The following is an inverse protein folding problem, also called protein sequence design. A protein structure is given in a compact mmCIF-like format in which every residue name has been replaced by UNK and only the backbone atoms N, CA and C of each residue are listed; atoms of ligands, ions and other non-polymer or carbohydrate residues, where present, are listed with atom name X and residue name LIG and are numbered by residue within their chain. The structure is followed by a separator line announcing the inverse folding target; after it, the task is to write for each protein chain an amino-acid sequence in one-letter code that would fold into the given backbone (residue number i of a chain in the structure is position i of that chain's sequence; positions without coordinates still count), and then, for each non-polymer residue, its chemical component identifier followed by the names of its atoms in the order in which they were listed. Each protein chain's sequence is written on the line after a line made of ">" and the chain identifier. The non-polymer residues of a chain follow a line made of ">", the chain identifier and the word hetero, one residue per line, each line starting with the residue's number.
data_IF_935518765590
#
_entry.id   IF_935518765590
#
_cell.length_a   1.000
_cell.length_b   1.000
_cell.length_c   1.000
_cell.angle_alpha   90.00
_cell.angle_beta   90.00
_cell.angle_gamma   90.00
#
_symmetry.space_group_name_H-M   'P 1'
#
loop_
_entity.id
_entity.type
_entity.pdbx_description
1 polymer ?
#
# COMPACT_ATOMS: atom_id res chain seq x y z
N UNK A 1 12.30 3.97 -10.04
CA UNK A 1 13.18 2.75 -9.33
C UNK A 1 11.91 1.59 -9.43
N UNK A 2 12.17 0.80 -10.61
CA UNK A 2 11.27 -0.23 -10.86
C UNK A 2 11.67 -1.43 -9.72
N UNK A 3 10.23 -1.44 -9.25
CA UNK A 3 10.42 -2.96 -8.69
C UNK A 3 9.74 -3.95 -9.80
N UNK A 4 10.92 -5.29 -9.91
CA UNK A 4 10.46 -6.21 -10.35
C UNK A 4 9.52 -7.28 -9.51
N UNK A 5 8.67 -7.77 -9.80
CA UNK A 5 8.17 -8.87 -9.35
C UNK A 5 8.10 -9.92 -8.95
N UNK A 6 8.73 -10.93 -8.76
CA UNK A 6 9.09 -12.46 -8.35
C UNK A 6 8.11 -13.44 -9.54
N UNK A 7 8.87 -13.82 -10.39
CA UNK A 7 7.86 -15.01 -11.11
C UNK A 7 7.60 -16.26 -10.42
N UNK A 8 7.15 -16.48 -9.47
CA UNK A 8 6.21 -17.62 -9.22
C UNK A 8 4.83 -17.91 -8.66
N UNK A 9 3.86 -17.03 -9.93
CA UNK A 9 2.00 -17.17 -9.79
C UNK A 9 1.58 -17.77 -10.51
N UNK A 10 0.91 -19.42 -10.51
CA UNK A 10 0.28 -19.96 -11.19
C UNK A 10 -1.06 -20.29 -11.74
N UNK A 11 -1.75 -19.70 -12.19
CA UNK A 11 -2.95 -19.95 -12.44
C UNK A 11 -3.97 -21.64 -12.32
N UNK A 12 -4.97 -21.27 -11.63
CA UNK A 12 -5.92 -22.74 -12.06
C UNK A 12 -7.56 -22.20 -11.64
N UNK A 13 -8.28 -23.63 -12.18
CA UNK A 13 -9.18 -23.37 -11.91
C UNK A 13 -10.16 -24.26 -10.98
N UNK A 14 -10.94 -23.84 -10.17
CA UNK A 14 -11.53 -24.26 -9.45
C UNK A 14 -13.21 -24.38 -9.80
N UNK A 15 -13.92 -24.96 -10.02
CA UNK A 15 -15.86 -25.17 -9.71
C UNK A 15 -16.20 -24.80 -8.21
N UNK A 16 -16.91 -23.46 -7.95
CA UNK A 16 -17.69 -23.23 -7.24
C UNK A 16 -18.11 -21.86 -6.67
N UNK A 17 -19.54 -21.36 -6.73
CA UNK A 17 -20.02 -19.62 -6.51
C UNK A 17 -19.73 -18.82 -5.64
N UNK A 18 -18.67 -17.74 -5.92
CA UNK A 18 -18.93 -16.70 -5.38
C UNK A 18 -17.88 -15.48 -5.94
N UNK A 19 -18.91 -13.88 -6.07
CA UNK A 19 -18.32 -12.86 -6.92
C UNK A 19 -17.33 -12.57 -6.09
N UNK A 20 -16.02 -12.63 -6.55
CA UNK A 20 -14.72 -11.79 -6.42
C UNK A 20 -14.05 -10.73 -7.48
N UNK A 21 -14.52 -9.73 -6.99
CA UNK A 21 -14.11 -8.29 -7.83
C UNK A 21 -12.90 -8.38 -8.91
N UNK A 22 -13.42 -7.75 -10.18
CA UNK A 22 -12.33 -8.06 -11.08
C UNK A 22 -11.06 -7.43 -11.28
N UNK A 23 -11.02 -6.86 -10.22
CA UNK A 23 -9.42 -5.41 -10.59
C UNK A 23 -8.54 -6.42 -10.32
N UNK A 24 -8.34 -7.36 -9.19
CA UNK A 24 -7.21 -8.39 -8.95
C UNK A 24 -6.95 -9.25 -10.35
N UNK A 25 -7.40 -9.61 -11.10
CA UNK A 25 -7.39 -10.39 -12.28
C UNK A 25 -6.84 -9.90 -13.29
N UNK A 26 -6.58 -8.49 -13.90
CA UNK A 26 -6.47 -7.69 -14.38
C UNK A 26 -4.25 -7.56 -14.12
N UNK A 27 -4.59 -7.35 -13.27
CA UNK A 27 -2.63 -7.52 -12.49
C UNK A 27 -1.73 -8.43 -12.99
N UNK A 28 -2.46 -10.13 -12.07
CA UNK A 28 -1.78 -10.82 -12.50
C UNK A 28 -1.44 -11.62 -14.16
N UNK A 29 -2.69 -11.27 -14.94
CA UNK A 29 -2.71 -11.55 -16.38
C UNK A 29 -3.33 -13.07 -16.32
N UNK A 30 -4.74 -13.73 -15.60
CA UNK A 30 -5.08 -14.40 -15.65
C UNK A 30 -7.03 -14.60 -16.70
N UNK A 31 -7.13 -15.45 -17.36
CA UNK A 31 -8.22 -14.71 -17.95
C UNK A 31 -9.49 -15.25 -16.74
N UNK A 32 -10.67 -14.61 -17.79
CA UNK A 32 -11.56 -14.67 -16.83
C UNK A 32 -12.51 -16.08 -16.34
N UNK A 33 -12.39 -16.37 -14.96
CA UNK A 33 -12.11 -17.94 -14.27
C UNK A 33 -11.33 -18.35 -13.82
N UNK A 34 -10.33 -17.68 -12.83
CA UNK A 34 -9.44 -17.99 -12.56
C UNK A 34 -8.88 -16.98 -10.96
N UNK A 35 -8.37 -17.94 -10.00
CA UNK A 35 -8.59 -17.20 -8.78
C UNK A 35 -6.93 -17.64 -8.17
N UNK A 36 -6.07 -16.65 -7.30
CA UNK A 36 -5.33 -16.47 -7.15
C UNK A 36 -5.12 -17.12 -5.31
N UNK A 37 -4.22 -18.43 -4.54
CA UNK A 37 -4.10 -18.01 -3.24
C UNK A 37 -2.46 -18.08 -2.84
N UNK A 38 -1.98 -17.90 -1.60
CA UNK A 38 -1.02 -18.09 -1.00
C UNK A 38 -0.30 -19.52 -0.91
N UNK A 39 0.31 -20.10 -0.78
CA UNK A 39 0.76 -21.32 -0.51
C UNK A 39 1.57 -21.15 0.96
N UNK A 40 0.99 -21.83 1.92
CA UNK A 40 1.68 -22.71 3.23
C UNK A 40 2.92 -22.74 3.56
N UNK A 41 3.72 -22.22 4.57
CA UNK A 41 4.85 -22.59 4.58
C UNK A 41 5.34 -23.64 5.80
N UNK A 42 5.55 -25.36 5.67
CA UNK A 42 5.84 -26.22 7.28
C UNK A 42 6.27 -25.45 8.48
N UNK A 43 6.03 -25.69 9.50
CA UNK A 43 6.83 -25.13 10.70
C UNK A 43 8.40 -25.33 11.07
N UNK A 44 9.37 -24.68 11.32
CA UNK A 44 11.03 -25.24 11.38
C UNK A 44 10.89 -25.43 12.80
N UNK A 45 11.50 -25.80 13.16
CA UNK A 45 12.58 -26.87 14.47
C UNK A 45 13.22 -26.43 14.99
N UNK A 46 13.68 -26.19 16.38
CA UNK A 46 14.86 -25.30 16.66
C UNK A 46 16.11 -25.40 16.63
N UNK A 47 16.96 -24.14 16.73
CA UNK A 47 18.00 -24.15 17.48
C UNK A 47 19.22 -25.05 16.93
N UNK A 48 20.23 -23.43 16.81
CA UNK A 48 21.60 -23.19 17.05
C UNK A 48 22.80 -23.18 16.25
N UNK A 49 23.67 -22.05 15.96
CA UNK A 49 25.01 -22.34 15.95
C UNK A 49 25.07 -22.44 14.01
N UNK A 50 25.27 -20.99 13.35
CA UNK A 50 26.21 -20.66 12.90
C UNK A 50 25.84 -19.71 11.37
N UNK A 51 26.52 -18.78 11.95
CA UNK A 51 26.06 -17.66 10.82
C UNK A 51 26.76 -17.74 9.35
N UNK A 52 26.31 -18.18 8.87
CA UNK A 52 26.44 -18.36 7.23
C UNK A 52 26.76 -17.45 6.59
N UNK A 53 27.43 -16.52 6.18
CA UNK A 53 27.71 -15.80 5.44
C UNK A 53 27.23 -16.32 4.21
N UNK A 54 25.88 -16.14 3.09
CA UNK A 54 25.17 -16.30 2.12
C UNK A 54 25.87 -14.88 1.05
N UNK A 55 27.77 -14.86 0.75
CA UNK A 55 27.73 -14.28 -0.38
C UNK A 55 28.57 -15.33 -1.47
N UNK A 56 27.83 -14.82 -2.94
CA UNK A 56 28.59 -15.56 -3.78
C UNK A 56 30.00 -15.79 -3.72
N UNK A 57 30.92 -16.38 -3.72
CA UNK A 57 32.35 -16.08 -3.91
C UNK A 57 32.98 -15.88 -5.18
N UNK A 58 32.98 -14.99 -5.53
CA UNK A 58 33.24 -14.33 -6.89
C UNK A 58 33.67 -12.94 -7.27
N UNK A 59 33.09 -11.63 -6.74
CA UNK A 59 33.22 -10.31 -6.50
C UNK A 59 34.55 -10.26 -5.51
N UNK A 60 36.04 -9.49 -6.12
CA UNK A 60 37.10 -9.23 -5.59
C UNK A 60 36.29 -7.92 -4.92
N UNK A 61 36.62 -7.72 -3.49
CA UNK A 61 36.67 -7.00 -2.47
C UNK A 61 37.43 -5.70 -2.42
N UNK A 62 37.79 -5.22 -3.45
CA UNK A 62 38.82 -4.41 -3.89
C UNK A 62 37.87 -3.69 -4.20
N UNK A 63 37.22 -2.39 -3.77
CA UNK A 63 35.96 -1.32 -4.14
C UNK A 63 37.40 -0.26 -5.38
N UNK A 64 36.00 0.25 -6.06
CA UNK A 64 36.76 1.27 -7.28
C UNK A 64 37.03 2.58 -7.19
N UNK A 65 38.45 3.13 -7.15
CA UNK A 65 38.93 4.41 -6.41
C UNK A 65 37.98 5.33 -7.72
N UNK A 66 37.62 6.24 -7.45
CA UNK A 66 36.78 7.79 -8.52
C UNK A 66 38.07 7.55 -9.66
N UNK A 67 38.05 7.50 -10.93
CA UNK A 67 39.01 7.64 -11.56
C UNK A 67 39.29 6.34 -12.13
N UNK A 68 39.34 5.34 -11.79
CA UNK A 68 39.93 4.40 -12.20
C UNK A 68 38.72 3.79 -13.62
N UNK A 69 39.89 3.52 -14.62
CA UNK A 69 39.45 2.82 -15.71
C UNK A 69 39.30 1.38 -15.29
N UNK A 70 37.73 0.86 -16.00
CA UNK A 70 37.27 -0.44 -15.67
C UNK A 70 37.87 -1.22 -17.20
N UNK A 71 38.39 -2.47 -16.98
CA UNK A 71 38.50 -3.61 -18.26
C UNK A 71 37.18 -3.67 -19.45
N UNK A 72 37.66 -3.51 -20.24
CA UNK A 72 36.32 -4.31 -21.59
C UNK A 72 35.78 -5.23 -20.85
N UNK A 73 34.49 -5.51 -20.63
CA UNK A 73 33.73 -7.15 -20.83
C UNK A 73 33.43 -7.25 -18.80
N UNK A 74 33.83 -6.42 -18.08
CA UNK A 74 33.89 -6.47 -17.11
C UNK A 74 32.23 -5.92 -16.08
N UNK A 75 31.39 -6.84 -15.43
CA UNK A 75 30.35 -6.28 -15.07
C UNK A 75 30.53 -5.49 -13.73
N UNK A 76 30.23 -3.91 -13.72
CA UNK A 76 30.23 -3.06 -12.74
C UNK A 76 28.84 -3.12 -11.57
N UNK A 77 29.13 -3.05 -10.46
CA UNK A 77 27.24 -2.80 -9.52
C UNK A 77 27.78 -1.58 -8.45
N UNK A 78 26.54 -1.13 -7.87
CA UNK A 78 27.34 0.34 -6.83
C UNK A 78 26.37 -0.49 -5.78
N UNK A 79 27.32 -1.25 -4.79
CA UNK A 79 26.89 -1.77 -3.52
C UNK A 79 26.02 -0.54 -2.52
N UNK A 80 24.85 -1.20 -2.12
CA UNK A 80 23.63 -0.07 -1.91
C UNK A 80 23.68 0.14 -0.42
N UNK A 81 24.25 -0.38 0.00
CA UNK A 81 25.07 -0.79 1.63
C UNK A 81 26.05 0.16 2.37
N UNK A 82 27.19 -0.22 1.12
CA UNK A 82 28.35 0.43 1.52
C UNK A 82 28.41 1.71 0.52
N UNK A 83 28.11 2.19 -0.51
CA UNK A 83 27.87 2.72 -1.48
C UNK A 83 29.06 2.94 -2.51
N UNK A 84 29.93 1.52 -2.61
CA UNK A 84 31.30 1.44 -3.55
C UNK A 84 31.00 0.97 -4.58
N UNK A 85 31.79 1.11 -5.88
CA UNK A 85 31.54 0.35 -6.90
C UNK A 85 32.02 -0.43 -7.09
N UNK A 86 31.90 -1.60 -7.31
CA UNK A 86 32.75 -3.11 -7.39
C UNK A 86 32.72 -3.54 -8.93
N UNK A 87 33.68 -4.32 -9.03
CA UNK A 87 33.55 -4.85 -10.65
C UNK A 87 33.95 -6.57 -10.47
N UNK A 88 33.17 -7.18 -11.31
CA UNK A 88 33.60 -8.69 -11.47
C UNK A 88 35.23 -8.91 -11.92
N UNK A 89 36.19 -9.31 -11.75
CA UNK A 89 36.95 -10.06 -12.44
C UNK A 89 37.35 -10.96 -13.11
N UNK A 90 37.28 -11.63 -13.99
CA UNK A 90 37.36 -13.13 -14.37
C UNK A 90 38.15 -13.87 -13.90
N UNK A 91 37.94 -14.68 -12.78
CA UNK A 91 37.97 -15.55 -11.51
C UNK A 91 39.23 -16.87 -12.93
N UNK A 92 40.42 -16.56 -12.38
CA UNK A 92 41.92 -17.10 -12.81
C UNK A 92 41.74 -18.86 -12.93
N UNK A 93 41.22 -19.50 -12.18
CA UNK A 93 40.96 -20.89 -11.68
C UNK A 93 39.68 -21.46 -12.20
N UNK A 94 39.58 -22.13 -13.13
CA UNK A 94 38.80 -22.81 -13.81
C UNK A 94 39.07 -23.15 -14.60
N UNK A 95 39.90 -24.29 -14.82
CA UNK A 95 40.53 -25.53 -16.00
C UNK A 95 39.63 -25.92 -16.63
N UNK A 96 38.89 -25.17 -17.60
CA UNK A 96 38.18 -25.91 -19.05
C UNK A 96 39.00 -25.38 -20.05
N UNK A 97 40.05 -24.66 -20.09
CA UNK A 97 40.35 -24.05 -21.27
C UNK A 97 41.48 -25.13 -21.87
N UNK A 98 42.04 -26.06 -21.39
CA UNK A 98 43.39 -26.83 -21.26
C UNK A 98 42.91 -27.96 -22.17
N UNK A 99 41.95 -28.58 -22.80
CA UNK A 99 41.17 -29.28 -23.32
C UNK A 99 41.01 -28.76 -25.28
N UNK A 100 41.13 -27.19 -25.64
CA UNK A 100 41.09 -26.37 -26.15
C UNK A 100 42.51 -26.16 -26.80
N UNK A 101 43.57 -26.11 -25.75
CA UNK A 101 44.50 -25.64 -26.65
C UNK A 101 45.67 -26.98 -26.80
N UNK A 102 45.14 -27.92 -26.27
CA UNK A 102 46.28 -29.26 -26.54
C UNK A 102 45.25 -29.73 -27.59
N UNK A 103 44.05 -29.28 -28.11
CA UNK A 103 43.42 -29.69 -29.73
C UNK A 103 44.22 -28.95 -30.39
N UNK A 104 44.28 -27.41 -30.25
CA UNK A 104 44.98 -26.69 -30.90
C UNK A 104 46.89 -26.73 -31.17
N UNK A 105 47.27 -27.33 -30.54
CA UNK A 105 48.44 -27.48 -30.41
C UNK A 105 48.84 -29.08 -31.32
N UNK A 106 47.69 -29.65 -31.19
CA UNK A 106 47.79 -31.10 -32.14
C UNK A 106 47.49 -30.74 -33.54
N UNK A 107 46.84 -30.04 -33.70
CA UNK A 107 46.18 -29.16 -35.09
C UNK A 107 46.87 -28.51 -35.59
N UNK A 108 47.96 -27.74 -35.08
CA UNK A 108 49.29 -27.11 -35.00
C UNK A 108 50.17 -27.73 -35.64
N UNK A 109 50.57 -29.16 -35.57
CA UNK A 109 51.89 -29.88 -35.16
C UNK A 109 51.56 -30.80 -36.86
N UNK A 110 50.48 -30.67 -37.41
CA UNK A 110 50.17 -31.13 -38.60
C UNK A 110 49.44 -30.65 -39.76
N UNK A 111 50.08 -29.12 -39.52
CA UNK A 111 50.35 -28.44 -41.47
C UNK A 111 51.42 -27.93 -41.34
N UNK A 112 52.56 -28.97 -42.18
CA UNK A 112 53.23 -28.30 -42.95
C UNK A 112 52.92 -26.98 -43.63
N UNK A 113 52.95 -25.72 -43.73
CA UNK A 113 52.91 -24.56 -43.96
C UNK A 113 54.43 -23.94 -43.88
N UNK A 114 54.79 -24.05 -45.37
CA UNK A 114 56.34 -23.92 -45.84
C UNK A 114 56.40 -22.25 -45.49
N UNK A 115 57.70 -21.75 -45.17
CA UNK A 115 57.31 -20.91 -43.83
C UNK A 115 57.73 -19.25 -45.34
N UNK A 116 57.05 -19.51 -46.43
CA UNK A 116 57.79 -18.05 -47.22
C UNK A 116 56.21 -18.41 -47.72
N UNK A 117 55.08 -17.46 -48.18
CA UNK A 117 54.00 -17.54 -49.10
C UNK A 117 53.05 -16.97 -48.82
N UNK A 118 52.43 -15.53 -47.70
CA UNK A 118 51.68 -15.34 -47.69
C UNK A 118 52.03 -13.50 -47.70
N UNK A 119 52.14 -12.42 -48.19
CA UNK A 119 52.11 -11.36 -48.02
C UNK A 119 51.64 -10.51 -47.22
N UNK A 120 52.11 -9.80 -46.29
CA UNK A 120 51.16 -9.18 -45.29
C UNK A 120 50.28 -8.06 -46.19
N UNK A 121 50.38 -8.11 -47.06
CA UNK A 121 49.20 -7.28 -48.07
C UNK A 121 47.79 -8.71 -48.54
N UNK A 122 47.87 -9.69 -48.59
CA UNK A 122 47.35 -10.44 -48.78
C UNK A 122 46.25 -11.11 -47.82
N UNK A 123 46.82 -11.22 -46.26
CA UNK A 123 46.48 -11.05 -45.33
C UNK A 123 45.42 -10.17 -44.76
N UNK A 124 45.86 -8.56 -45.04
CA UNK A 124 44.91 -7.67 -45.26
C UNK A 124 44.18 -7.80 -46.00
N UNK A 125 44.20 -8.05 -47.69
CA UNK A 125 42.97 -8.10 -48.37
C UNK A 125 41.80 -9.26 -47.94
N UNK A 126 42.09 -10.11 -47.05
CA UNK A 126 41.31 -11.14 -46.87
C UNK A 126 40.41 -10.54 -46.08
N UNK A 127 41.12 -10.12 -44.72
CA UNK A 127 40.74 -9.59 -43.17
C UNK A 127 39.63 -8.22 -44.06
N UNK A 128 39.60 -7.32 -45.13
CA UNK A 128 38.96 -6.67 -45.82
C UNK A 128 37.93 -6.81 -45.92
N UNK A 129 38.01 -7.90 -47.11
CA UNK A 129 36.93 -8.56 -47.41
C UNK A 129 35.85 -9.58 -46.36
N UNK A 130 36.39 -10.07 -45.21
CA UNK A 130 35.42 -10.20 -44.29
C UNK A 130 34.72 -9.39 -43.17
N UNK A 131 35.35 -7.79 -43.67
CA UNK A 131 34.93 -6.74 -42.90
C UNK A 131 33.91 -6.34 -43.36
N UNK A 132 33.61 -6.19 -44.88
CA UNK A 132 33.17 -6.10 -45.92
C UNK A 132 31.87 -6.98 -45.67
N UNK A 133 31.74 -8.30 -45.77
CA UNK A 133 31.16 -9.14 -45.64
C UNK A 133 29.93 -8.90 -44.19
N UNK A 134 30.62 -8.71 -42.74
CA UNK A 134 29.90 -8.24 -41.79
C UNK A 134 28.76 -7.15 -41.95
N UNK A 135 29.88 -6.10 -42.79
CA UNK A 135 29.28 -4.71 -42.71
C UNK A 135 28.18 -4.96 -43.65
N UNK A 136 27.83 -5.57 -44.68
CA UNK A 136 26.84 -6.22 -45.66
C UNK A 136 25.45 -6.72 -44.73
N UNK A 137 25.99 -7.86 -43.69
CA UNK A 137 25.04 -8.68 -43.18
C UNK A 137 24.21 -7.53 -42.46
N UNK A 138 25.17 -7.08 -41.54
CA UNK A 138 24.55 -5.55 -40.63
C UNK A 138 23.56 -4.69 -41.52
N UNK A 139 23.63 -4.58 -42.39
CA UNK A 139 23.00 -2.98 -43.50
C UNK A 139 21.72 -3.99 -43.78
N UNK A 140 21.72 -5.28 -43.88
CA UNK A 140 20.92 -6.13 -44.47
C UNK A 140 19.82 -6.49 -43.54
N UNK A 141 20.05 -6.62 -42.52
CA UNK A 141 19.32 -7.14 -40.85
C UNK A 141 18.55 -5.76 -40.27
N UNK A 142 19.11 -4.70 -40.29
CA UNK A 142 18.97 -3.32 -40.18
C UNK A 142 17.79 -2.95 -41.17
N UNK A 143 17.49 -2.95 -42.55
CA UNK A 143 16.69 -2.87 -43.81
C UNK A 143 15.50 -4.22 -43.42
N UNK A 144 15.79 -5.41 -42.88
CA UNK A 144 14.70 -6.76 -42.74
C UNK A 144 14.02 -5.82 -41.43
N UNK A 145 14.53 -5.69 -40.53
CA UNK A 145 14.05 -4.79 -39.04
C UNK A 145 13.04 -3.73 -39.77
N UNK A 146 13.30 -2.72 -40.17
CA UNK A 146 13.17 -1.65 -40.75
C UNK A 146 11.64 -1.29 -41.48
N UNK A 147 11.62 -3.12 -42.32
CA UNK A 147 10.91 -3.47 -42.80
C UNK A 147 9.29 -3.94 -42.19
N UNK A 148 9.51 -4.66 -40.59
CA UNK A 148 8.72 -5.05 -40.03
C UNK A 148 8.19 -3.95 -39.11
N UNK A 149 8.63 -2.83 -38.89
CA UNK A 149 8.35 -1.87 -38.23
C UNK A 149 7.52 -0.73 -38.82
N UNK A 150 6.73 -0.15 -38.58
CA UNK A 150 6.03 1.24 -38.78
C UNK A 150 6.45 2.21 -38.39
N UNK A 151 7.01 2.73 -39.55
CA UNK A 151 7.90 4.45 -39.38
C UNK A 151 6.98 5.33 -37.92
N UNK A 152 8.11 6.06 -37.10
CA UNK A 152 7.42 6.51 -36.04
C UNK A 152 6.86 7.44 -35.99
N UNK A 153 6.89 8.79 -37.85
CA UNK A 153 6.34 9.64 -38.30
C UNK A 153 4.81 9.66 -38.60
N UNK A 154 4.68 8.17 -38.98
CA UNK A 154 3.26 7.69 -39.63
C UNK A 154 2.26 7.20 -38.21
N UNK A 155 3.26 6.65 -37.12
CA UNK A 155 2.29 6.80 -36.09
C UNK A 155 1.95 7.76 -35.25
N UNK A 156 3.03 8.69 -35.14
CA UNK A 156 2.29 9.83 -34.75
C UNK A 156 1.08 10.61 -35.61
N UNK A 157 1.38 10.59 -36.55
CA UNK A 157 -0.09 11.50 -37.71
C UNK A 157 -1.14 10.53 -37.42
N UNK A 158 -1.09 8.99 -37.51
CA UNK A 158 -2.37 8.52 -37.41
C UNK A 158 -3.13 8.46 -35.43
N UNK A 159 -1.98 8.63 -34.47
CA UNK A 159 -2.26 9.20 -33.38
C UNK A 159 -3.02 10.94 -33.05
N UNK A 160 -2.33 11.80 -34.54
CA UNK A 160 -3.00 12.27 -34.00
C UNK A 160 -4.62 12.90 -34.68
N UNK A 161 -4.71 12.11 -35.92
CA UNK A 161 -5.36 12.41 -36.72
C UNK A 161 -7.20 11.23 -36.13
N UNK A 162 -6.24 10.82 -34.78
CA UNK A 162 -7.43 9.86 -33.90
C UNK A 162 -8.09 10.60 -32.89
N UNK A 163 -7.63 12.02 -32.88
CA UNK A 163 -8.02 12.93 -31.85
C UNK A 163 -8.90 12.55 -30.33
N UNK A 164 -8.08 11.70 -30.17
CA UNK A 164 -8.25 11.15 -28.48
C UNK A 164 -7.45 12.50 -27.31
N UNK A 165 -7.84 12.98 -27.62
CA UNK A 165 -7.50 13.93 -26.26
C UNK A 165 -7.36 13.09 -25.45
N UNK A 166 -6.84 12.70 -25.06
CA UNK A 166 -6.34 11.66 -23.61
C UNK A 166 -6.01 12.89 -22.21
N UNK A 167 -6.99 13.63 -21.76
CA UNK A 167 -6.70 14.37 -21.01
C UNK A 167 -6.53 14.17 -19.96
N UNK A 168 -5.46 14.60 -19.13
CA UNK A 168 -4.43 14.69 -18.15
C UNK A 168 -5.51 14.38 -16.93
N UNK A 169 -5.62 13.46 -15.79
CA UNK A 169 -5.98 13.69 -14.38
C UNK A 169 -5.53 15.01 -13.99
N UNK A 170 -4.61 15.92 -14.13
CA UNK A 170 -4.80 16.97 -13.93
C UNK A 170 -5.16 17.86 -14.58
N UNK A 171 -5.31 18.01 -15.82
CA UNK A 171 -6.52 19.05 -16.76
C UNK A 171 -8.45 18.43 -16.26
N UNK A 172 -8.80 17.41 -15.85
CA UNK A 172 -10.10 16.84 -15.37
C UNK A 172 -10.03 17.77 -14.28
N UNK A 173 -9.07 17.29 -12.95
CA UNK A 173 -9.36 17.84 -11.99
C UNK A 173 -9.38 19.24 -11.82
N UNK A 174 -8.75 20.17 -12.88
CA UNK A 174 -8.68 21.76 -12.67
C UNK A 174 -9.83 21.74 -13.06
N UNK A 175 -10.61 21.32 -14.67
CA UNK A 175 -11.97 21.74 -14.63
C UNK A 175 -12.70 21.70 -13.91
N UNK A 176 -13.11 20.19 -13.04
CA UNK A 176 -13.90 20.16 -11.62
C UNK A 176 -13.82 20.79 -10.64
N UNK A 177 -12.32 21.32 -10.55
CA UNK A 177 -12.50 22.41 -9.42
C UNK A 177 -12.96 23.46 -10.28
N UNK A 178 -12.77 24.21 -11.22
CA UNK A 178 -13.25 25.21 -11.81
C UNK A 178 -14.58 25.54 -11.50
N UNK A 179 -15.63 24.27 -12.24
CA UNK A 179 -16.39 24.13 -12.11
C UNK A 179 -17.30 24.58 -10.61
N UNK A 180 -16.86 23.25 -9.80
CA UNK A 180 -16.78 23.85 -8.47
C UNK A 180 -17.20 25.19 -7.69
N UNK A 181 -15.91 25.76 -8.12
CA UNK A 181 -15.94 27.24 -7.83
C UNK A 181 -17.24 28.22 -8.34
N UNK A 182 -17.52 27.89 -9.40
CA UNK A 182 -17.91 28.92 -10.33
C UNK A 182 -19.32 29.05 -9.75
N UNK A 183 -19.87 30.65 -9.81
CA UNK A 183 -20.63 30.82 -9.31
C UNK A 183 -21.75 30.65 -10.45
N UNK A 184 -21.88 30.66 -11.70
CA UNK A 184 -22.65 29.91 -12.80
C UNK A 184 -22.88 28.71 -12.75
N UNK A 185 -22.42 27.85 -12.19
CA UNK A 185 -22.63 26.45 -11.60
C UNK A 185 -24.04 26.04 -10.99
N UNK A 186 -25.29 24.90 -11.32
CA UNK A 186 -25.99 24.65 -10.79
C UNK A 186 -25.43 24.14 -9.28
N UNK A 187 -26.23 24.03 -8.46
CA UNK A 187 -26.22 22.58 -7.08
C UNK A 187 -25.57 20.96 -7.71
N UNK A 188 -26.31 21.28 -8.72
CA UNK A 188 -26.40 19.57 -9.32
C UNK A 188 -25.15 19.45 -9.93
N UNK A 189 -24.31 20.20 -10.98
CA UNK A 189 -23.15 20.45 -11.56
C UNK A 189 -21.97 20.60 -10.55
N UNK A 190 -22.47 21.19 -9.40
CA UNK A 190 -20.73 21.26 -8.13
C UNK A 190 -21.11 19.76 -7.38
N UNK A 191 -22.33 19.06 -7.41
CA UNK A 191 -22.22 17.97 -6.71
C UNK A 191 -21.68 17.02 -7.71
N UNK A 192 -21.84 16.92 -8.79
CA UNK A 192 -21.14 16.14 -9.84
C UNK A 192 -19.71 16.00 -9.87
N UNK A 193 -19.53 17.81 -9.75
CA UNK A 193 -17.98 17.80 -10.00
C UNK A 193 -17.39 16.90 -8.76
N UNK A 194 -18.15 17.40 -7.54
CA UNK A 194 -17.55 16.68 -6.18
C UNK A 194 -17.01 15.26 -6.55
N UNK A 195 -18.21 14.68 -6.87
CA UNK A 195 -18.37 13.29 -6.67
C UNK A 195 -17.18 12.94 -7.87
N UNK A 196 -16.93 13.34 -8.66
CA UNK A 196 -15.78 12.90 -9.72
C UNK A 196 -14.58 12.96 -9.30
N UNK A 197 -14.22 13.99 -8.89
CA UNK A 197 -13.10 14.80 -8.10
C UNK A 197 -12.30 14.10 -7.18
N UNK A 198 -13.81 12.98 -6.46
CA UNK A 198 -13.46 12.41 -4.99
C UNK A 198 -12.78 11.23 -5.80
N UNK A 199 -13.15 10.49 -7.28
CA UNK A 199 -12.25 9.44 -7.68
C UNK A 199 -10.55 9.73 -8.06
N UNK A 200 -10.73 11.28 -8.39
CA UNK A 200 -9.27 11.15 -8.66
C UNK A 200 -8.03 11.32 -7.66
N UNK A 201 -9.08 11.74 -6.82
CA UNK A 201 -8.29 12.20 -5.51
C UNK A 201 -7.61 11.29 -4.45
N UNK A 202 -8.26 10.38 -4.64
CA UNK A 202 -7.67 8.38 -4.10
C UNK A 202 -6.35 8.12 -4.55
N UNK A 203 -5.77 8.86 -5.16
CA UNK A 203 -4.36 8.61 -5.78
C UNK A 203 -3.51 9.90 -5.12
N UNK A 204 -2.62 9.34 -4.49
CA UNK A 204 -1.60 9.80 -3.96
C UNK A 204 -1.38 11.33 -4.39
N UNK A 205 -0.86 11.28 -5.78
CA UNK A 205 -0.20 12.21 -6.66
C UNK A 205 -1.39 12.72 -6.76
N UNK A 206 -2.29 12.37 -7.50
CA UNK A 206 -3.59 13.73 -7.65
C UNK A 206 -3.94 14.50 -6.56
N UNK A 207 -3.54 14.16 -5.52
CA UNK A 207 -4.18 14.34 -4.07
C UNK A 207 -3.31 15.71 -3.90
N UNK A 208 -2.08 15.47 -4.00
CA UNK A 208 -0.70 16.60 -4.05
C UNK A 208 -1.29 17.47 -5.12
N UNK A 209 -1.79 17.68 -6.31
CA UNK A 209 -1.61 18.32 -7.22
C UNK A 209 -2.88 18.85 -6.76
N UNK A 210 -3.84 18.29 -6.51
CA UNK A 210 -5.75 19.01 -6.14
C UNK A 210 -5.15 19.92 -4.58
N UNK A 211 -4.34 19.69 -3.93
CA UNK A 211 -3.39 20.67 -2.79
C UNK A 211 -3.06 22.21 -3.90
N UNK A 212 -2.34 21.53 -4.60
CA UNK A 212 -1.46 22.56 -5.12
C UNK A 212 -1.79 23.46 -6.37
N UNK A 213 -3.34 23.28 -6.92
CA UNK A 213 -4.46 24.13 -7.71
C UNK A 213 -5.45 24.77 -6.75
N UNK A 214 -4.51 24.70 -5.30
CA UNK A 214 -5.80 25.35 -4.51
C UNK A 214 -7.56 24.22 -4.10
N UNK A 215 -7.56 23.16 -4.59
CA UNK A 215 -8.67 22.83 -4.46
C UNK A 215 -8.66 22.10 -3.07
N UNK A 216 -8.08 22.12 -2.40
CA UNK A 216 -8.03 21.39 -0.72
C UNK A 216 -9.21 22.68 -0.01
N UNK A 217 -8.23 23.86 -0.19
CA UNK A 217 -9.20 25.50 0.42
C UNK A 217 -10.27 25.27 0.59
N UNK A 218 -10.61 25.13 -1.26
CA UNK A 218 -12.10 25.23 -1.44
C UNK A 218 -13.12 23.85 -1.38
N UNK A 219 -12.62 23.04 -0.87
CA UNK A 219 -13.45 21.58 -0.14
C UNK A 219 -13.72 21.91 1.18
N UNK A 220 -12.59 22.44 1.48
CA UNK A 220 -12.74 22.85 3.27
C UNK A 220 -13.88 23.74 3.36
N UNK A 221 -13.93 24.98 2.78
CA UNK A 221 -15.01 26.03 2.85
C UNK A 221 -16.14 25.45 2.35
N UNK A 222 -16.42 24.30 1.46
CA UNK A 222 -17.50 23.39 1.13
C UNK A 222 -18.21 23.00 2.40
N UNK A 223 -17.18 22.36 2.95
CA UNK A 223 -18.02 21.92 5.06
C UNK A 223 -18.64 22.93 5.15
N UNK A 224 -18.60 24.17 5.13
CA UNK A 224 -19.57 25.51 5.46
C UNK A 224 -20.57 25.32 4.80
N UNK A 225 -21.07 24.98 3.77
CA UNK A 225 -22.49 25.01 2.81
C UNK A 225 -23.67 25.11 3.94
N UNK A 226 -24.82 26.03 3.66
CA UNK A 226 -25.92 25.58 3.99
C UNK A 226 -26.60 24.05 3.26
N UNK A 227 -26.10 23.81 2.03
CA UNK A 227 -26.67 22.77 1.61
C UNK A 227 -25.71 21.53 1.81
N UNK A 228 -26.98 20.58 2.87
CA UNK A 228 -26.18 19.48 2.60
C UNK A 228 -25.64 18.44 1.94
N UNK A 229 -25.77 18.66 0.95
CA UNK A 229 -25.72 17.64 0.00
C UNK A 229 -24.27 17.89 -0.88
N UNK A 230 -23.80 19.09 -1.14
CA UNK A 230 -22.71 20.05 -0.89
C UNK A 230 -21.40 19.70 0.25
N UNK A 231 -21.88 20.09 1.58
CA UNK A 231 -21.30 18.97 2.75
C UNK A 231 -20.89 18.08 3.05
N UNK A 232 -22.01 16.85 2.58
CA UNK A 232 -21.33 15.12 2.13
C UNK A 232 -20.41 15.39 1.04
N UNK A 233 -20.52 15.69 0.13
CA UNK A 233 -19.81 15.79 -1.25
C UNK A 233 -18.32 16.00 -1.04
N UNK A 234 -18.28 17.62 -0.24
CA UNK A 234 -17.36 18.13 -0.36
C UNK A 234 -16.32 17.42 1.13
N UNK A 235 -16.82 16.98 2.16
CA UNK A 235 -16.12 15.90 3.34
C UNK A 235 -15.96 14.73 2.37
N UNK A 236 -16.82 13.55 1.84
CA UNK A 236 -15.96 12.86 0.78
C UNK A 236 -14.86 12.71 -0.16
N UNK A 237 -14.73 13.69 -0.64
CA UNK A 237 -13.74 14.53 -1.15
C UNK A 237 -12.49 14.54 -0.69
N UNK A 238 -12.52 15.40 0.62
CA UNK A 238 -11.66 15.60 1.91
C UNK A 238 -11.01 14.08 2.22
N UNK A 239 -11.87 13.60 2.51
CA UNK A 239 -11.86 12.17 3.08
C UNK A 239 -10.43 11.55 2.32
N UNK A 240 -11.09 11.23 0.90
CA UNK A 240 -10.30 10.11 -0.22
C UNK A 240 -8.79 11.05 -0.41
N UNK A 241 -9.10 12.62 -0.41
CA UNK A 241 -7.12 12.81 -0.23
C UNK A 241 -6.42 12.94 0.78
N UNK A 242 -7.13 12.48 1.70
CA UNK A 242 -6.08 12.85 2.99
C UNK A 242 -5.59 11.36 3.43
N UNK A 243 -6.81 10.23 2.73
CA UNK A 243 -6.39 8.72 3.37
C UNK A 243 -4.71 8.32 2.53
N UNK A 244 -3.30 8.01 3.62
CA UNK A 244 -2.32 7.84 3.36
C UNK A 244 -1.54 9.08 3.00
N UNK A 245 -1.91 10.41 2.90
CA UNK A 245 -1.17 11.52 2.43
C UNK A 245 -0.87 12.73 3.33
N UNK A 246 0.13 12.48 4.08
CA UNK A 246 0.98 13.08 5.27
C UNK A 246 0.89 14.64 5.16
N UNK A 247 1.65 15.10 3.91
CA UNK A 247 1.00 16.09 3.47
C UNK A 247 -0.52 17.17 3.55
N UNK A 248 -1.24 16.61 2.40
CA UNK A 248 -2.60 17.07 2.29
C UNK A 248 -3.33 16.77 4.01
N UNK A 249 -2.48 16.28 4.76
CA UNK A 249 -3.40 16.09 6.15
C UNK A 249 -2.71 17.37 6.92
N UNK A 250 -1.18 17.86 7.14
CA UNK A 250 -1.25 18.70 7.62
C UNK A 250 -1.58 20.02 7.37
N UNK A 251 -1.74 20.17 5.54
CA UNK A 251 -2.20 21.28 5.25
C UNK A 251 -3.99 21.33 5.43
N UNK A 252 -4.51 20.30 5.08
CA UNK A 252 -6.18 20.32 5.94
C UNK A 252 -6.21 20.52 7.31
N UNK A 253 -5.66 20.34 8.38
CA UNK A 253 -5.56 20.91 9.68
C UNK A 253 -5.36 22.11 9.70
N UNK A 254 -4.32 22.62 9.24
CA UNK A 254 -3.84 24.23 8.97
C UNK A 254 -4.97 25.15 8.27
N UNK A 255 -5.61 24.67 7.23
CA UNK A 255 -7.22 24.88 6.99
C UNK A 255 -8.15 25.36 7.65
N UNK A 256 -7.97 24.33 8.83
CA UNK A 256 -9.27 24.49 9.97
C UNK A 256 -10.14 23.35 9.45
N UNK A 257 -9.76 22.28 8.55
CA UNK A 257 -11.04 20.93 8.60
C UNK A 257 -10.98 20.25 9.75
N UNK A 258 -10.12 19.92 10.85
CA UNK A 258 -10.93 19.24 11.97
C UNK A 258 -11.82 19.80 12.80
N UNK A 259 -11.55 21.49 13.13
CA UNK A 259 -12.54 21.70 13.49
C UNK A 259 -14.10 21.58 12.86
N UNK A 260 -13.92 22.04 12.03
CA UNK A 260 -15.09 21.93 10.73
C UNK A 260 -16.05 20.60 10.92
N UNK A 261 -14.92 19.33 10.47
CA UNK A 261 -15.59 18.09 10.87
C UNK A 261 -16.36 17.55 12.25
N UNK A 262 -15.45 18.26 13.23
CA UNK A 262 -16.03 17.96 14.51
C UNK A 262 -16.94 18.57 14.76
N UNK A 263 -17.42 19.84 14.12
CA UNK A 263 -18.52 20.67 14.29
C UNK A 263 -19.99 19.73 13.16
N UNK A 264 -19.70 19.56 12.14
CA UNK A 264 -20.90 18.76 11.61
C UNK A 264 -20.83 17.17 12.64
N UNK A 265 -20.32 17.34 13.40
CA UNK A 265 -20.16 15.51 13.54
C UNK A 265 -21.22 15.89 15.11
N UNK A 266 -20.57 17.09 16.03
CA UNK A 266 -20.91 17.25 16.98
C UNK A 266 -23.02 17.82 17.21
N UNK A 267 -23.22 18.55 15.51
CA UNK A 267 -24.78 19.13 15.39
C UNK A 267 -25.32 18.33 14.59
N UNK A 268 -26.93 18.84 14.45
CA UNK A 268 -27.90 18.15 14.32
C UNK A 268 -27.57 18.37 12.54
N UNK A 269 -27.82 17.32 11.84
CA UNK A 269 -26.91 17.24 10.32
C UNK A 269 -27.72 15.77 9.53
N UNK A 270 -27.80 15.68 8.68
CA UNK A 270 -28.44 14.48 7.96
C UNK A 270 -27.11 13.55 7.84
N UNK A 271 -28.00 12.19 8.37
CA UNK A 271 -27.34 10.78 8.56
C UNK A 271 -25.98 11.18 7.08
N UNK A 272 -26.05 10.86 5.93
CA UNK A 272 -25.25 10.89 5.38
C UNK A 272 -23.96 11.90 5.23
N UNK A 273 -23.90 13.33 5.48
CA UNK A 273 -23.37 13.87 5.97
C UNK A 273 -22.09 13.55 6.75
N UNK A 274 -23.00 12.92 8.05
CA UNK A 274 -22.36 12.48 9.68
C UNK A 274 -21.68 11.41 9.03
N UNK A 275 -21.79 10.31 8.71
CA UNK A 275 -21.36 9.54 7.52
C UNK A 275 -19.80 10.06 6.83
N UNK A 276 -20.39 10.82 5.82
CA UNK A 276 -18.78 11.57 4.96
C UNK A 276 -17.97 12.24 6.11
N UNK A 277 -18.12 12.97 7.12
CA UNK A 277 -17.15 13.79 7.68
C UNK A 277 -16.74 13.09 9.06
N UNK A 278 -17.32 11.68 9.43
CA UNK A 278 -16.65 10.91 9.88
C UNK A 278 -15.55 10.04 9.11
N UNK A 279 -15.73 9.90 7.66
CA UNK A 279 -14.84 9.01 7.10
C UNK A 279 -13.54 10.08 6.98
N UNK A 280 -14.05 11.18 6.59
CA UNK A 280 -12.71 12.36 6.80
C UNK A 280 -11.93 12.20 7.65
N UNK A 281 -12.44 12.21 9.20
CA UNK A 281 -12.15 12.19 9.93
C UNK A 281 -11.19 10.91 10.43
N UNK A 282 -11.64 9.81 10.21
CA UNK A 282 -11.09 8.82 10.13
C UNK A 282 -9.71 8.90 9.16
N UNK A 283 -10.33 9.27 8.24
CA UNK A 283 -8.62 9.74 7.17
C UNK A 283 -7.75 10.46 7.65
N UNK A 284 -7.89 11.42 8.50
CA UNK A 284 -7.09 12.51 8.89
C UNK A 284 -6.70 12.29 9.91
N UNK A 285 -6.82 11.21 10.92
CA UNK A 285 -6.14 10.73 12.16
C UNK A 285 -5.26 9.58 11.95
N UNK A 286 -5.62 8.98 11.34
CA UNK A 286 -4.69 7.40 11.24
C UNK A 286 -3.14 7.74 10.72
N UNK A 287 -2.13 7.18 11.02
CA UNK A 287 -0.82 7.46 10.32
C UNK A 287 -0.20 8.92 11.36
N UNK A 288 -1.21 9.72 11.76
CA UNK A 288 -0.85 11.07 11.88
C UNK A 288 -0.55 11.64 13.40
N UNK A 289 -0.35 11.64 14.05
CA UNK A 289 0.02 11.67 15.68
C UNK A 289 0.05 13.24 15.92
N UNK A 290 0.27 14.03 15.11
CA UNK A 290 -0.28 15.68 15.26
C UNK A 290 -1.47 15.95 15.43
N UNK A 291 -1.91 15.04 14.27
CA UNK A 291 -3.72 15.26 13.96
C UNK A 291 -4.35 14.83 15.30
N UNK A 292 -3.62 13.59 15.92
CA UNK A 292 -4.48 12.68 17.33
C UNK A 292 -4.31 13.97 18.14
N UNK A 293 -3.36 14.22 18.49
CA UNK A 293 -3.40 15.37 19.67
C UNK A 293 -3.91 16.59 19.00
N UNK A 294 -4.26 16.72 18.02
CA UNK A 294 -5.24 18.21 18.23
C UNK A 294 -6.78 17.91 17.90
N UNK A 295 -7.07 16.68 17.75
CA UNK A 295 -8.25 15.87 17.95
C UNK A 295 -8.45 15.95 19.35
N UNK A 296 -7.54 15.23 20.01
CA UNK A 296 -7.81 14.97 21.76
C UNK A 296 -8.07 16.72 22.37
N UNK A 297 -7.46 17.66 21.88
CA UNK A 297 -7.63 19.18 22.27
C UNK A 297 -8.23 19.86 21.88
N UNK A 298 -9.27 19.14 21.02
CA UNK A 298 -10.83 20.34 20.64
C UNK A 298 -11.95 19.00 21.06
N UNK A 299 -11.75 18.41 21.94
CA UNK A 299 -12.70 17.78 22.92
C UNK A 299 -13.06 16.47 21.72
N UNK A 300 -12.58 16.03 20.68
CA UNK A 300 -12.90 15.43 19.97
C UNK A 300 -13.26 13.72 20.11
N UNK A 301 -13.11 13.31 21.21
CA UNK A 301 -13.71 12.10 22.22
C UNK A 301 -14.73 12.17 22.96
N UNK A 302 -14.89 13.55 22.86
CA UNK A 302 -16.61 14.20 23.58
C UNK A 302 -17.59 14.16 22.55
N UNK A 303 -17.71 14.69 21.28
CA UNK A 303 -17.82 14.46 19.96
C UNK A 303 -18.00 13.09 18.94
N UNK A 304 -16.98 12.36 19.50
CA UNK A 304 -17.48 10.67 18.87
C UNK A 304 -18.30 10.32 20.05
N UNK A 305 -18.12 10.54 21.68
CA UNK A 305 -19.06 9.85 22.44
C UNK A 305 -20.47 10.39 21.98
N UNK A 306 -21.12 11.60 22.14
CA UNK A 306 -21.75 12.17 21.78
C UNK A 306 -22.73 11.68 20.77
N UNK A 307 -22.20 11.08 19.89
CA UNK A 307 -22.62 10.00 18.63
C UNK A 307 -23.59 9.03 18.87
N UNK A 308 -22.84 8.14 19.72
CA UNK A 308 -23.82 7.38 20.48
C UNK A 308 -24.97 8.16 21.26
N UNK A 309 -25.11 8.64 21.87
CA UNK A 309 -26.55 9.11 22.14
C UNK A 309 -27.56 9.41 21.34
N UNK A 310 -27.14 10.19 20.02
CA UNK A 310 -28.22 10.44 19.07
C UNK A 310 -28.82 9.12 18.44
N UNK A 311 -29.78 9.09 17.97
CA UNK A 311 -31.32 8.68 17.42
C UNK A 311 -30.10 8.32 15.74
N UNK A 312 -30.16 7.21 15.21
CA UNK A 312 -30.12 7.35 13.79
C UNK A 312 -28.36 7.46 13.64
N UNK A 313 -27.60 7.04 14.14
CA UNK A 313 -26.29 7.20 13.84
C UNK A 313 -25.40 5.70 14.01
N UNK A 314 -26.48 4.83 14.92
CA UNK A 314 -26.12 3.61 14.77
C UNK A 314 -24.65 2.93 13.85
N UNK A 315 -25.23 3.34 12.84
CA UNK A 315 -24.34 2.64 11.67
C UNK A 315 -23.04 3.54 11.69
N UNK A 316 -22.78 4.56 12.29
CA UNK A 316 -21.76 5.39 12.88
C UNK A 316 -21.03 4.76 13.91
N UNK A 317 -21.77 4.10 14.62
CA UNK A 317 -21.01 3.44 15.93
C UNK A 317 -19.57 2.23 15.84
N UNK A 318 -19.80 1.29 14.96
CA UNK A 318 -17.98 0.92 14.75
C UNK A 318 -17.70 1.18 13.79
N UNK A 319 -18.01 2.32 13.01
CA UNK A 319 -16.81 2.96 12.53
C UNK A 319 -15.71 3.69 13.88
N UNK A 320 -16.51 4.13 14.56
CA UNK A 320 -16.06 5.32 16.09
C UNK A 320 -14.52 4.35 16.47
N UNK A 321 -14.97 2.69 16.84
CA UNK A 321 -15.28 1.87 17.43
C UNK A 321 -13.80 1.06 17.22
N UNK A 322 -13.42 1.21 15.30
CA UNK A 322 -12.93 0.57 14.56
C UNK A 322 -11.73 1.68 14.47
N UNK A 323 -11.81 2.85 14.58
CA UNK A 323 -11.32 4.37 14.56
C UNK A 323 -10.48 3.91 15.85
N UNK A 324 -11.33 3.89 16.65
CA UNK A 324 -10.56 4.19 18.42
C UNK A 324 -9.47 2.65 18.72
N UNK A 325 -9.74 1.44 17.73
CA UNK A 325 -9.08 0.48 17.77
C UNK A 325 -7.84 0.63 16.83
N UNK A 326 -7.71 0.98 15.91
CA UNK A 326 -6.94 1.46 14.99
C UNK A 326 -5.75 2.60 15.41
N UNK A 327 -6.07 3.41 16.21
CA UNK A 327 -5.60 4.27 16.84
C UNK A 327 -4.31 4.01 18.14
N UNK A 328 -4.74 3.28 18.80
CA UNK A 328 -4.23 2.45 19.66
C UNK A 328 -3.15 1.11 19.48
N UNK A 329 -4.19 0.62 18.33
CA UNK A 329 -3.06 -0.48 17.60
C UNK A 329 -1.96 0.24 17.00
N UNK A 330 -2.20 1.42 16.31
CA UNK A 330 -1.03 1.91 15.56
C UNK A 330 0.35 2.79 16.63
N UNK A 331 -0.08 2.97 17.64
CA UNK A 331 0.75 3.55 18.63
C UNK A 331 1.26 2.00 19.40
N UNK A 332 0.95 1.17 19.89
CA UNK A 332 1.30 -0.21 20.08
C UNK A 332 2.39 -0.39 19.47
N UNK A 333 2.21 -1.05 18.23
CA UNK A 333 3.07 -1.29 16.99
C UNK A 333 4.24 -0.53 16.47
N UNK A 334 4.17 0.52 16.99
CA UNK A 334 5.38 1.69 16.99
C UNK A 334 6.61 1.70 17.74
N UNK A 335 5.72 0.78 19.52
CA UNK A 335 6.93 0.57 20.29
C UNK A 335 7.63 -0.55 20.02
N UNK A 336 7.51 -0.96 19.15
CA UNK A 336 8.90 -2.52 18.20
C UNK A 336 9.98 -1.48 17.70
N UNK A 337 10.88 -2.23 18.06
CA UNK A 337 12.33 -1.28 17.92
C UNK A 337 12.83 -1.59 16.54
N UNK A 338 12.24 -0.12 15.80
CA UNK A 338 13.01 0.16 14.35
C UNK A 338 14.00 1.14 14.65
N UNK A 339 14.81 1.20 13.24
CA UNK A 339 16.02 1.61 13.22
C UNK A 339 16.38 2.70 12.58
N UNK A 340 16.30 4.12 13.12
CA UNK A 340 16.24 4.87 12.22
C UNK A 340 15.77 6.58 12.66
N UNK A 341 16.36 7.56 12.36
CA UNK A 341 16.17 8.77 12.97
C UNK A 341 14.66 9.38 12.38
N UNK A 342 14.07 8.99 11.55
CA UNK A 342 12.67 9.43 11.28
C UNK A 342 11.64 8.58 12.06
N UNK A 343 11.71 7.27 12.68
CA UNK A 343 11.30 6.24 13.31
C UNK A 343 11.19 7.00 14.53
N UNK A 344 12.31 7.54 15.58
CA UNK A 344 12.58 8.40 16.46
C UNK A 344 11.85 9.39 16.47
N UNK A 345 11.69 10.14 15.77
CA UNK A 345 10.81 11.47 15.80
C UNK A 345 9.43 11.21 15.47
N UNK A 346 9.49 10.15 14.76
CA UNK A 346 7.48 9.78 14.95
C UNK A 346 7.48 9.16 16.28
N UNK A 347 8.39 8.29 16.66
CA UNK A 347 7.98 7.49 17.66
C UNK A 347 7.30 8.71 19.37
N UNK A 348 8.85 9.72 19.19
CA UNK A 348 8.75 10.91 20.31
C UNK A 348 7.00 11.34 20.28
N UNK A 349 6.59 12.29 18.60
CA UNK A 349 5.60 12.42 18.82
C UNK A 349 3.87 11.50 19.19
N UNK A 350 3.83 10.72 18.68
CA UNK A 350 3.10 9.01 19.75
C UNK A 350 3.03 9.39 20.72
N UNK A 351 4.30 9.33 21.84
CA UNK A 351 4.29 9.15 23.20
C UNK A 351 3.28 10.26 23.47
N UNK A 352 3.93 11.41 22.98
CA UNK A 352 3.17 13.06 23.15
C UNK A 352 1.27 12.75 23.01
N UNK A 353 0.93 11.87 22.81
CA UNK A 353 -0.38 11.43 21.99
C UNK A 353 -1.28 10.93 23.30
N UNK A 354 -1.45 11.61 24.59
CA UNK A 354 -2.36 10.71 25.51
C UNK A 354 -4.32 10.20 25.42
N UNK A 355 -4.01 9.20 23.91
CA UNK A 355 -5.30 8.74 23.91
C UNK A 355 -6.09 7.69 24.75
N UNK A 356 -5.32 6.69 24.92
CA UNK A 356 -5.59 5.76 26.18
C UNK A 356 -5.99 6.52 27.69
N UNK A 357 -5.41 7.13 28.23
CA UNK A 357 -5.89 7.88 29.69
C UNK A 357 -7.05 8.73 29.22
N UNK A 358 -7.16 9.63 28.06
CA UNK A 358 -8.27 10.33 27.48
C UNK A 358 -9.60 9.87 27.63
N UNK A 359 -9.11 8.24 27.09
CA UNK A 359 -10.69 7.55 26.70
C UNK A 359 -11.05 6.66 28.41
N UNK A 360 -10.12 6.71 28.63
CA UNK A 360 -10.59 5.94 30.92
C UNK A 360 -11.58 7.14 31.38
N UNK A 361 -10.32 8.10 31.53
CA UNK A 361 -11.16 9.78 32.18
C UNK A 361 -12.48 10.07 31.23
N UNK A 362 -13.12 10.07 30.29
CA UNK A 362 -14.17 9.98 29.70
C UNK A 362 -14.90 8.49 29.38
N UNK A 363 -15.01 7.97 30.32
CA UNK A 363 -15.92 6.53 30.51
C UNK A 363 -15.92 5.55 29.19
N UNK A 364 -14.80 5.85 28.37
CA UNK A 364 -15.07 5.12 27.31
C UNK A 364 -14.89 3.42 27.31
N UNK A 365 -14.93 3.06 28.36
CA UNK A 365 -14.79 1.60 29.48
C UNK A 365 -16.07 1.06 28.88
N UNK A 366 -16.85 2.05 29.69
CA UNK A 366 -18.30 1.87 29.94
C UNK A 366 -19.20 2.31 28.44
N UNK A 367 -18.83 2.40 27.44
CA UNK A 367 -19.69 2.65 26.95
C UNK A 367 -19.07 1.68 25.96
N UNK A 368 -18.34 1.06 25.40
CA UNK A 368 -17.57 0.17 24.69
C UNK A 368 -18.20 -1.35 25.18
N UNK A 369 -18.28 -1.38 26.30
CA UNK A 369 -18.94 -2.67 26.99
C UNK A 369 -20.42 -2.92 26.50
N UNK A 370 -21.25 -1.93 26.62
CA UNK A 370 -22.56 -2.21 26.31
C UNK A 370 -22.95 -2.34 24.43
N UNK A 371 -21.70 -2.09 23.70
CA UNK A 371 -22.00 -2.38 22.54
C UNK A 371 -21.97 -3.41 22.18
N UNK A 372 -21.47 -4.23 23.22
CA UNK A 372 -21.61 -6.05 22.78
C UNK A 372 -23.00 -6.15 22.31
N UNK A 373 -24.05 -5.54 22.89
CA UNK A 373 -25.53 -5.78 22.82
C UNK A 373 -25.68 -5.49 21.31
N UNK A 374 -25.15 -4.86 20.13
CA UNK A 374 -25.66 -4.84 18.91
C UNK A 374 -25.76 -5.72 18.18
N UNK A 375 -26.44 -6.00 17.05
CA UNK A 375 -26.97 -7.44 16.76
C UNK A 375 -25.92 -8.70 15.50
N UNK A 376 -25.15 -7.49 15.14
CA UNK A 376 -24.32 -7.86 14.01
C UNK A 376 -23.09 -8.72 14.54
N UNK A 377 -22.17 -9.58 13.74
CA UNK A 377 -20.95 -10.10 14.53
C UNK A 377 -20.12 -9.32 14.08
N UNK A 378 -20.36 -8.80 12.97
CA UNK A 378 -18.72 -8.19 12.84
C UNK A 378 -18.45 -6.76 13.56
N UNK A 379 -19.61 -6.14 13.57
CA UNK A 379 -19.72 -5.23 15.16
C UNK A 379 -19.57 -5.48 16.51
N UNK A 380 -19.57 -6.64 16.70
CA UNK A 380 -19.60 -7.65 18.08
C UNK A 380 -17.58 -8.07 17.76
N UNK A 381 -17.18 -7.92 16.83
CA UNK A 381 -15.63 -8.71 16.43
C UNK A 381 -15.32 -7.31 16.79
N UNK A 382 -15.56 -5.95 16.27
CA UNK A 382 -14.57 -4.78 16.28
C UNK A 382 -14.62 -4.54 17.90
N UNK A 383 -15.80 -4.43 18.66
CA UNK A 383 -15.98 -4.23 19.80
C UNK A 383 -15.50 -5.08 20.89
N UNK A 384 -15.24 -6.45 20.27
CA UNK A 384 -14.23 -7.46 21.29
C UNK A 384 -12.89 -7.13 20.91
N UNK A 385 -12.13 -6.87 20.22
CA UNK A 385 -10.89 -5.98 19.50
C UNK A 385 -10.51 -4.93 20.15
N UNK A 386 -11.56 -3.81 20.34
CA UNK A 386 -11.06 -2.83 21.30
C UNK A 386 -11.69 -3.08 22.67
N UNK A 387 -12.08 -3.84 23.39
CA UNK A 387 -12.17 -4.48 24.32
C UNK A 387 -10.80 -5.24 25.13
N UNK A 388 -10.81 -5.96 24.39
CA UNK A 388 -9.17 -6.72 24.25
C UNK A 388 -8.20 -5.37 24.66
N UNK A 389 -7.86 -4.80 23.71
CA UNK A 389 -6.41 -3.54 23.72
C UNK A 389 -6.73 -2.36 24.87
N UNK A 390 -7.92 -2.31 25.52
CA UNK A 390 -8.39 -1.81 26.42
C UNK A 390 -8.01 -2.31 27.92
N UNK A 391 -8.31 -3.95 27.99
CA UNK A 391 -8.55 -4.59 29.21
C UNK A 391 -7.21 -4.27 30.05
N UNK A 392 -5.84 -4.05 29.23
CA UNK A 392 -4.34 -3.39 30.34
C UNK A 392 -4.98 -2.16 30.81
N UNK A 393 -6.17 -1.40 30.65
CA UNK A 393 -6.44 0.22 31.48
C UNK A 393 -8.07 0.06 32.23
N UNK A 394 -8.78 -0.78 31.43
CA UNK A 394 -9.83 -0.70 31.99
C UNK A 394 -10.42 -2.17 33.17
N UNK A 395 -9.22 -2.84 33.13
CA UNK A 395 -9.30 -4.48 33.70
C UNK A 395 -10.62 -4.35 35.34
N UNK A 396 -10.43 -3.20 36.04
CA UNK A 396 -11.34 -3.02 37.33
C UNK A 396 -12.73 -3.03 37.08
N UNK A 397 -12.85 -1.58 35.94
CA UNK A 397 -14.08 -1.29 35.56
C UNK A 397 -15.09 -2.70 34.76
N UNK A 398 -14.27 -3.32 33.93
CA UNK A 398 -15.21 -4.73 33.32
C UNK A 398 -15.25 -5.55 34.33
N UNK A 399 -14.35 -6.10 35.63
CA UNK A 399 -14.58 -6.91 36.57
C UNK A 399 -15.85 -6.65 37.20
N UNK A 400 -16.25 -5.31 37.07
CA UNK A 400 -16.70 -5.05 38.50
C UNK A 400 -18.30 -4.65 37.19
N UNK A 401 -18.43 -4.64 36.59
CA UNK A 401 -19.53 -4.78 35.02
C UNK A 401 -20.60 -5.97 34.73
N UNK A 402 -21.09 -6.29 35.61
CA UNK A 402 -21.76 -7.42 35.46
C UNK A 402 -22.64 -7.50 34.58
N UNK A 403 -23.63 -6.90 34.12
CA UNK A 403 -23.88 -6.82 32.21
C UNK A 403 -22.75 -7.35 31.58
N UNK A 404 -21.85 -6.61 31.27
CA UNK A 404 -20.71 -7.02 30.48
C UNK A 404 -20.43 -8.56 30.76
N UNK A 405 -20.40 -8.55 31.94
CA UNK A 405 -19.88 -10.54 32.43
C UNK A 405 -21.32 -11.51 31.78
N UNK A 406 -22.27 -10.84 31.91
CA UNK A 406 -23.35 -11.50 31.35
C UNK A 406 -23.69 -11.70 29.59
N UNK A 407 -23.18 -10.53 29.06
CA UNK A 407 -22.98 -10.47 27.93
C UNK A 407 -21.92 -11.35 27.16
N UNK A 408 -20.68 -11.60 27.63
CA UNK A 408 -19.84 -12.38 27.35
C UNK A 408 -20.20 -13.70 27.22
N UNK A 409 -20.89 -14.16 28.26
CA UNK A 409 -21.42 -15.63 28.83
C UNK A 409 -22.35 -15.82 27.69
N UNK A 410 -23.12 -14.80 27.19
CA UNK A 410 -24.11 -15.34 26.69
C UNK A 410 -23.53 -15.93 24.83
N UNK A 411 -22.52 -14.30 24.13
CA UNK A 411 -21.95 -14.72 23.44
C UNK A 411 -20.90 -16.20 23.96
N UNK A 412 -20.65 -16.14 23.89
CA UNK A 412 -19.36 -17.43 24.23
C UNK A 412 -20.88 -18.50 23.74
N UNK A 413 -21.38 -18.83 24.67
CA UNK A 413 -22.56 -20.09 24.34
C UNK A 413 -23.07 -19.93 22.81
N UNK A 414 -23.35 -19.02 22.35
CA UNK A 414 -23.77 -18.45 20.83
C UNK A 414 -22.97 -19.00 19.90
N UNK A 415 -21.28 -18.36 19.64
CA UNK A 415 -20.32 -18.52 19.10
C UNK A 415 -19.94 -20.36 19.61
N UNK A 416 -20.14 -20.63 20.47
CA UNK A 416 -19.70 -22.31 20.41
C UNK A 416 -20.50 -23.16 19.46
N UNK A 417 -21.63 -22.43 19.48
CA UNK A 417 -23.04 -23.55 18.63
C UNK A 417 -22.65 -23.30 17.43
N UNK A 418 -22.11 -21.75 16.78
CA UNK A 418 -21.84 -21.54 15.56
C UNK A 418 -20.67 -21.97 15.41
N UNK A 419 -19.82 -22.26 15.93
CA UNK A 419 -18.33 -22.49 15.65
C UNK A 419 -18.21 -24.21 15.23
N UNK A 420 -19.38 -25.23 16.07
CA UNK A 420 -19.75 -26.31 15.77
C UNK A 420 -20.32 -26.52 14.83
N UNK A 421 -21.34 -25.44 14.33
CA UNK A 421 -21.80 -25.55 13.14
C UNK A 421 -20.89 -25.52 11.64
N UNK A 422 -20.10 -24.74 11.86
CA UNK A 422 -18.85 -24.14 10.79
C UNK A 422 -18.06 -26.07 10.70
N UNK A 423 -17.48 -26.22 11.30
CA UNK A 423 -16.99 -27.42 11.56
C UNK A 423 -17.94 -28.55 11.18
N UNK A 424 -19.34 -29.04 10.97
CA UNK A 424 -19.60 -29.76 10.80
C UNK A 424 -19.98 -29.53 9.24
N UNK A 425 -19.90 -28.84 8.89
CA UNK A 425 -20.56 -28.37 7.55
C UNK A 425 -19.34 -28.32 6.51
N UNK A 426 -18.13 -28.21 7.27
CA UNK A 426 -17.01 -28.35 6.52
C UNK A 426 -16.26 -27.01 6.03
N UNK A 427 -16.21 -25.82 6.40
CA UNK A 427 -16.18 -24.72 6.75
C UNK A 427 -14.71 -24.69 7.30
N UNK A 428 -13.52 -24.05 6.61
CA UNK A 428 -12.15 -24.36 7.14
C UNK A 428 -11.70 -22.26 7.68
N UNK A 429 -12.40 -21.38 6.97
CA UNK A 429 -12.70 -19.88 7.15
C UNK A 429 -12.23 -19.89 8.62
N UNK A 430 -13.26 -20.78 9.93
CA UNK A 430 -13.36 -20.01 11.24
C UNK A 430 -13.44 -18.92 12.02
N UNK A 431 -14.33 -18.24 11.22
CA UNK A 431 -14.63 -17.14 11.45
C UNK A 431 -15.36 -16.96 13.20
N UNK A 432 -16.20 -17.59 13.67
CA UNK A 432 -16.84 -18.00 14.35
C UNK A 432 -15.97 -18.68 15.60
N UNK A 433 -15.07 -19.61 15.08
CA UNK A 433 -13.85 -20.05 16.14
C UNK A 433 -12.87 -18.93 16.45
N UNK A 434 -12.50 -18.06 15.82
CA UNK A 434 -11.93 -16.83 16.36
C UNK A 434 -12.84 -15.72 17.09
N UNK A 435 -13.77 -15.53 16.83
CA UNK A 435 -15.10 -14.80 17.78
C UNK A 435 -15.15 -15.41 19.19
N UNK A 436 -15.01 -16.56 19.18
CA UNK A 436 -14.83 -17.62 20.35
C UNK A 436 -13.72 -17.53 21.30
N UNK A 437 -12.82 -17.63 20.38
CA UNK A 437 -11.38 -17.55 21.12
C UNK A 437 -11.08 -16.32 21.64
N UNK A 438 -11.25 -14.91 20.96
CA UNK A 438 -11.49 -13.52 21.13
C UNK A 438 -12.53 -13.58 22.96
N UNK A 439 -13.66 -13.87 22.97
CA UNK A 439 -14.17 -13.74 23.90
C UNK A 439 -14.20 -14.78 25.41
N UNK A 440 -13.23 -16.26 24.85
CA UNK A 440 -12.52 -17.02 25.92
C UNK A 440 -11.04 -16.27 26.29
N UNK A 441 -10.56 -15.28 25.80
CA UNK A 441 -9.31 -14.26 25.86
C UNK A 441 -9.71 -13.52 27.04
N UNK A 442 -10.90 -12.76 26.78
CA UNK A 442 -11.48 -11.51 27.35
C UNK A 442 -11.75 -12.07 29.02
N UNK A 443 -12.59 -13.35 28.94
CA UNK A 443 -13.43 -13.69 29.72
C UNK A 443 -12.15 -14.12 30.94
N UNK A 444 -10.82 -15.05 30.51
CA UNK A 444 -10.07 -15.27 31.20
C UNK A 444 -8.96 -14.02 31.71
N UNK A 445 -9.16 -13.29 31.27
CA UNK A 445 -8.32 -11.95 31.95
C UNK A 445 -9.48 -11.07 32.84
N UNK A 446 -10.30 -11.42 32.80
CA UNK A 446 -11.42 -10.63 33.84
C UNK A 446 -11.40 -11.82 34.78
N UNK A 447 -11.05 -13.18 35.17
CA UNK A 447 -10.86 -14.22 36.37
C UNK A 447 -9.93 -13.44 37.05
#
# INVERSE_FOLDING_TARGET
>A
MMMLIPKTWKCFTPRINGKLSVQLLKEAGCKHGETVTRRALPPAIGKRGDQLSLLPASWAADGLWKGQAVPAGSHVRLNLQTGDREARLPDRENGKSDMREEKRRRRLDKMDIDSNSFTSQELKKALAKMKESEKAERMAHEEEVRKKFRPIEQLKEEFEKLNVKMETDYEIMDKLISKFNSSASTLDEKVAALYDLEYYVHQVDNAKDFLSMGGLQLVIEGLNSTEPVLKEHAAFVLGAALSSNPKVQIEAIEGGALQKLLVILATEQPQAVKKKALFALCSMLRHFPYAQQQFLKLGGLQVLRGLFRQKGTEALHVRVVTLLYDLIVEKMLLEAPQHGEQAEEKLQQYRQVRLVPALVEQDWCAVVSKLLALPEHDAREKVLQLLGVLMAFCRERYRGDRALGAALGLLRSEYEELAAQERSEGDKDGYFQELLGSVNTIIQELA
#
